data_IF_330666472004
#
_entry.id   IF_330666472004
#
_cell.length_a   1.000
_cell.length_b   1.000
_cell.length_c   1.000
_cell.angle_alpha   90.00
_cell.angle_beta   90.00
_cell.angle_gamma   90.00
#
_symmetry.space_group_name_H-M   'P 1'
#
loop_
_entity.id
_entity.type
_entity.pdbx_description
1 polymer ?
#
# COMPACT_ATOMS: atom_id res chain seq x y z
N UNK A 1 -20.12 1.15 2.60
CA UNK A 1 -18.80 1.89 1.10
C UNK A 1 -17.79 2.42 2.24
N UNK A 2 -16.62 2.52 1.74
CA UNK A 2 -15.03 3.31 2.72
C UNK A 2 -14.27 3.58 1.78
N UNK A 3 -13.79 4.27 2.31
CA UNK A 3 -12.72 5.53 1.75
C UNK A 3 -11.23 4.84 1.62
N UNK A 4 -10.83 4.41 0.69
CA UNK A 4 -9.32 4.29 0.77
C UNK A 4 -8.45 5.07 0.32
N UNK A 5 -6.70 5.29 1.12
CA UNK A 5 -5.86 6.03 0.43
C UNK A 5 -5.07 5.33 -0.08
N UNK A 6 -4.91 5.61 -1.64
CA UNK A 6 -3.82 5.10 -2.32
C UNK A 6 -2.80 5.78 -2.63
N UNK A 7 -1.67 5.26 -2.04
CA UNK A 7 -0.42 5.76 -2.30
C UNK A 7 0.50 5.45 -3.15
N UNK A 8 1.08 6.69 -4.03
CA UNK A 8 1.97 6.35 -4.75
C UNK A 8 3.31 6.93 -5.44
N UNK A 9 4.33 6.57 -5.32
CA UNK A 9 5.95 7.22 -5.40
C UNK A 9 5.47 8.45 -6.58
N UNK A 10 5.91 9.46 -6.75
CA UNK A 10 5.64 10.38 -7.37
C UNK A 10 6.59 9.77 -8.93
N UNK A 11 7.42 9.12 -8.71
CA UNK A 11 8.12 8.74 -9.96
C UNK A 11 8.22 7.36 -9.91
N UNK A 12 7.90 6.47 -10.74
CA UNK A 12 8.18 4.83 -11.09
C UNK A 12 7.23 4.42 -10.21
N UNK A 13 6.26 4.14 -10.20
CA UNK A 13 5.32 3.37 -9.44
C UNK A 13 4.44 2.36 -10.30
N UNK A 14 4.40 1.78 -9.58
CA UNK A 14 3.67 0.57 -10.60
C UNK A 14 1.93 0.60 -10.94
N UNK A 15 1.96 0.70 -12.41
CA UNK A 15 0.68 1.28 -12.71
C UNK A 15 -0.45 0.43 -13.10
N UNK A 16 0.05 -0.89 -13.16
CA UNK A 16 -1.17 -2.34 -13.06
C UNK A 16 -1.59 -2.80 -11.49
N UNK A 17 -0.48 -2.28 -10.48
CA UNK A 17 -0.82 -2.37 -9.25
C UNK A 17 -1.93 -1.12 -8.67
N UNK A 18 -1.51 0.22 -9.34
CA UNK A 18 -2.33 1.12 -8.78
C UNK A 18 -3.61 1.03 -9.95
N UNK A 19 -3.99 0.68 -10.91
CA UNK A 19 -5.09 0.42 -11.39
C UNK A 19 -5.92 -0.74 -11.37
N UNK A 20 -5.45 -1.93 -11.14
CA UNK A 20 -5.78 -2.79 -11.15
C UNK A 20 -6.65 -2.66 -9.67
N UNK A 21 -6.04 -2.71 -8.71
CA UNK A 21 -6.39 -2.58 -7.19
C UNK A 21 -7.52 -1.28 -6.94
N UNK A 22 -7.24 -0.35 -7.41
CA UNK A 22 -8.14 0.67 -7.48
C UNK A 22 -9.70 0.24 -8.29
N UNK A 23 -9.29 -0.37 -9.65
CA UNK A 23 -10.70 -0.70 -10.61
C UNK A 23 -11.90 -1.95 -9.27
N UNK A 24 -11.04 -3.00 -8.58
CA UNK A 24 -11.80 -3.68 -7.69
C UNK A 24 -12.17 -3.09 -7.14
N UNK A 25 -11.39 -2.11 -6.40
CA UNK A 25 -12.23 -1.35 -4.68
C UNK A 25 -13.50 -0.56 -5.44
N UNK A 26 -13.21 -0.07 -6.66
CA UNK A 26 -14.52 0.61 -7.05
C UNK A 26 -15.30 -0.46 -7.35
N UNK A 27 -15.07 -1.80 -8.08
CA UNK A 27 -16.64 -2.04 -8.68
C UNK A 27 -16.83 -2.98 -7.24
N UNK A 28 -16.42 -2.74 -6.10
CA UNK A 28 -16.67 -3.41 -4.90
C UNK A 28 -17.77 -1.83 -4.16
N UNK A 29 -17.59 -0.70 -4.93
CA UNK A 29 -18.22 -0.05 -4.13
C UNK A 29 -17.82 1.17 -3.37
N UNK A 30 -16.16 1.01 -2.92
CA UNK A 30 -15.31 2.05 -2.45
C UNK A 30 -15.14 3.07 -3.27
N UNK A 31 -14.76 3.87 -2.71
CA UNK A 31 -13.99 5.21 -2.98
C UNK A 31 -12.66 5.15 -2.64
N UNK A 32 -11.59 5.12 -3.73
CA UNK A 32 -10.40 5.61 -4.09
C UNK A 32 -9.48 6.91 -4.24
N UNK A 33 -9.03 7.61 -2.97
CA UNK A 33 -8.43 8.65 -2.90
C UNK A 33 -6.78 8.65 -3.31
N UNK A 34 -6.14 9.20 -4.36
CA UNK A 34 -4.96 8.98 -4.80
C UNK A 34 -3.97 9.94 -4.73
N UNK A 35 -3.17 9.76 -3.35
CA UNK A 35 -1.80 10.44 -3.23
C UNK A 35 -0.66 9.91 -2.98
N UNK A 36 0.20 11.04 -3.18
CA UNK A 36 1.38 11.57 -3.51
C UNK A 36 2.47 12.56 -2.77
N UNK A 37 3.73 12.37 -2.89
CA UNK A 37 4.74 13.53 -2.26
C UNK A 37 4.35 14.83 -3.31
N UNK A 38 4.33 14.40 -4.24
CA UNK A 38 4.25 15.53 -5.84
C UNK A 38 2.19 15.51 -6.19
N UNK A 39 1.88 16.73 -6.89
CA UNK A 39 0.69 16.96 -7.64
C UNK A 39 0.41 15.87 -9.14
N UNK A 40 1.67 15.89 -9.39
CA UNK A 40 1.46 15.09 -10.26
C UNK A 40 2.94 13.22 -10.31
N UNK A 41 2.38 12.25 -10.91
CA UNK A 41 2.94 11.05 -10.84
C UNK A 41 2.93 10.62 -11.59
N UNK A 42 4.07 9.91 -12.38
CA UNK A 42 4.62 9.04 -13.67
C UNK A 42 4.75 7.61 -12.88
N UNK A 43 4.03 6.95 -13.63
CA UNK A 43 4.54 5.51 -13.84
C UNK A 43 5.70 4.47 -14.09
N UNK A 44 6.33 3.90 -13.64
CA UNK A 44 7.34 3.25 -14.44
C UNK A 44 7.27 3.19 -15.81
N UNK A 45 6.11 3.08 -16.52
CA UNK A 45 6.30 3.25 -17.96
C UNK A 45 5.96 4.80 -18.53
N UNK A 46 6.18 5.38 -17.88
CA UNK A 46 6.04 7.03 -18.14
C UNK A 46 4.87 7.70 -18.05
N UNK A 47 3.68 6.89 -17.94
CA UNK A 47 1.96 7.35 -17.75
C UNK A 47 1.78 8.39 -16.77
N UNK A 48 1.56 9.26 -16.92
CA UNK A 48 1.25 10.81 -16.29
C UNK A 48 -0.35 10.55 -15.28
N UNK A 49 -0.71 11.20 -13.89
CA UNK A 49 -1.50 11.19 -13.32
C UNK A 49 -1.43 12.72 -12.51
N UNK A 50 -2.89 13.21 -12.04
CA UNK A 50 -2.82 14.23 -11.08
C UNK A 50 -3.02 13.43 -9.84
N UNK A 51 -2.70 13.84 -8.73
CA UNK A 51 -3.06 13.33 -7.58
C UNK A 51 -3.72 13.82 -7.24
N UNK A 52 -5.16 12.95 -6.29
CA UNK A 52 -5.89 13.73 -5.59
C UNK A 52 -5.65 14.50 -4.44
N UNK A 53 -4.55 13.83 -3.59
CA UNK A 53 -4.21 14.87 -2.34
C UNK A 53 -2.83 14.37 -2.06
N UNK A 54 -2.35 15.82 -1.87
CA UNK A 54 -0.54 15.52 -1.16
C UNK A 54 -0.65 14.79 0.08
N UNK A 55 0.57 14.19 0.12
CA UNK A 55 0.35 13.29 1.91
C UNK A 55 0.50 13.85 3.06
N UNK A 56 1.17 15.23 2.81
CA UNK A 56 1.26 16.37 3.63
C UNK A 56 -0.30 16.34 4.24
N UNK A 57 -1.04 16.16 3.20
CA UNK A 57 -2.52 17.42 3.40
C UNK A 57 -3.81 16.23 3.95
N UNK A 58 -3.01 14.86 4.06
CA UNK A 58 -4.20 13.68 4.41
C UNK A 58 -4.40 13.96 5.74
N UNK A 59 -5.78 13.70 6.30
CA UNK A 59 -6.45 13.54 7.40
C UNK A 59 -7.33 12.22 7.34
N UNK A 60 -6.46 11.74 8.28
CA UNK A 60 -6.58 10.53 8.77
C UNK A 60 -7.98 10.25 9.16
N UNK A 61 -8.93 11.20 9.52
CA UNK A 61 -10.39 10.76 9.87
C UNK A 61 -11.09 10.39 8.81
N UNK A 62 -10.77 10.91 7.52
CA UNK A 62 -11.43 10.44 6.31
C UNK A 62 -11.33 9.56 5.45
N UNK A 63 -10.20 8.47 5.80
CA UNK A 63 -10.41 7.19 5.07
C UNK A 63 -10.23 6.31 6.57
N UNK A 64 -10.85 4.64 5.73
CA UNK A 64 -11.08 3.27 5.99
C UNK A 64 -9.53 2.31 6.45
N UNK A 65 -9.21 3.15 5.13
CA UNK A 65 -7.98 1.73 4.82
C UNK A 65 -6.96 3.04 4.13
N UNK A 66 -5.61 2.44 4.26
CA UNK A 66 -4.26 2.96 3.39
C UNK A 66 -3.98 1.58 2.67
N UNK A 67 -3.28 2.01 1.40
CA UNK A 67 -2.68 1.13 0.46
C UNK A 67 -1.39 1.86 -0.33
N UNK A 68 -0.11 1.04 -0.28
CA UNK A 68 0.81 1.16 -0.44
C UNK A 68 1.10 1.10 -1.50
N UNK A 69 1.10 1.63 -3.06
CA UNK A 69 1.25 0.53 -4.25
C UNK A 69 2.77 0.50 -4.21
N UNK A 70 3.38 -1.03 -5.45
CA UNK A 70 5.04 -0.74 -5.17
C UNK A 70 5.26 -0.14 -6.61
N UNK A 71 6.17 -0.57 -7.41
CA UNK A 71 7.16 -0.47 -8.87
C UNK A 71 8.70 0.07 -7.72
N UNK A 72 9.36 0.79 -8.75
CA UNK A 72 10.63 1.14 -8.93
C UNK A 72 10.79 2.24 -7.95
N UNK A 73 9.85 2.68 -8.13
CA UNK A 73 10.11 3.91 -7.50
C UNK A 73 9.23 4.43 -5.85
N UNK A 74 8.91 3.05 -5.52
CA UNK A 74 8.47 3.14 -3.48
C UNK A 74 9.77 2.97 -2.85
N UNK A 75 10.86 2.70 -3.41
CA UNK A 75 12.26 2.26 -2.34
C UNK A 75 12.54 4.17 -1.75
N UNK A 76 12.22 5.05 -2.50
CA UNK A 76 12.70 6.27 -1.94
C UNK A 76 11.57 6.27 -0.73
N UNK A 77 10.77 6.20 -0.69
CA UNK A 77 9.41 5.52 0.93
C UNK A 77 10.07 4.92 2.21
N UNK A 78 10.85 4.03 1.49
CA UNK A 78 11.32 2.96 2.44
C UNK A 78 11.73 3.82 3.89
N UNK A 79 12.75 4.44 3.61
CA UNK A 79 13.27 5.65 4.86
C UNK A 79 12.33 6.93 4.63
N UNK A 80 11.39 7.16 4.18
CA UNK A 80 10.74 8.80 4.34
C UNK A 80 9.87 8.46 5.45
N UNK A 81 10.47 9.60 6.72
CA UNK A 81 9.62 9.56 8.00
C UNK A 81 8.14 10.21 7.83
N UNK A 82 7.35 10.97 6.89
CA UNK A 82 6.46 11.28 6.73
C UNK A 82 5.24 10.03 6.19
N UNK A 83 5.96 9.25 5.54
CA UNK A 83 5.75 8.28 5.04
C UNK A 83 4.80 6.85 6.04
N UNK A 84 6.46 6.93 6.89
CA UNK A 84 6.48 5.33 8.09
C UNK A 84 5.37 5.94 8.62
N UNK A 85 5.45 7.39 8.87
CA UNK A 85 4.32 8.32 10.21
C UNK A 85 3.03 7.90 9.93
N UNK A 86 2.63 7.89 8.58
CA UNK A 86 1.10 7.80 7.84
C UNK A 86 0.97 6.31 8.11
N UNK A 87 1.69 5.29 8.12
CA UNK A 87 1.21 4.03 8.53
C UNK A 87 1.31 3.70 9.64
N UNK A 88 1.84 4.10 10.24
CA UNK A 88 1.74 3.99 12.37
C UNK A 88 0.59 5.00 12.49
N UNK A 89 0.40 5.93 12.09
CA UNK A 89 -0.89 6.57 12.21
C UNK A 89 -2.49 5.70 11.79
N UNK A 90 -2.45 5.26 10.55
CA UNK A 90 -3.17 4.25 10.44
C UNK A 90 -3.24 3.54 11.39
N UNK A 91 -2.26 2.84 11.44
CA UNK A 91 -2.27 1.26 12.51
C UNK A 91 -2.89 1.77 13.89
N UNK A 92 -2.26 2.53 14.46
CA UNK A 92 -2.63 3.39 16.01
C UNK A 92 -4.21 4.03 15.89
N UNK A 93 -4.38 4.18 14.51
CA UNK A 93 -6.44 4.26 14.57
C UNK A 93 -7.02 3.06 14.43
N UNK A 94 -6.71 2.00 14.36
CA UNK A 94 -7.37 0.62 14.14
C UNK A 94 -7.79 0.64 12.63
N UNK A 95 -6.97 1.05 11.75
CA UNK A 95 -7.74 1.23 10.01
C UNK A 95 -6.80 0.10 9.36
N UNK A 96 -7.06 -0.22 8.27
CA UNK A 96 -6.80 -1.49 7.56
C UNK A 96 -5.63 -0.49 7.12
N UNK A 97 -3.96 -1.55 6.94
CA UNK A 97 -2.74 -1.12 6.61
C UNK A 97 -2.37 -2.10 5.30
N UNK A 98 -2.38 -1.72 4.60
CA UNK A 98 -2.04 -2.39 2.99
C UNK A 98 -1.00 -2.05 2.51
N UNK A 99 -0.47 -3.38 1.60
CA UNK A 99 1.18 -2.79 0.76
C UNK A 99 0.96 -3.70 -0.09
N UNK A 100 1.83 -3.52 -1.99
CA UNK A 100 1.70 -4.77 -2.66
C UNK A 100 3.34 -4.42 -3.00
N UNK A 101 3.29 -5.42 -3.65
CA UNK A 101 4.68 -5.57 -4.07
C UNK A 101 6.12 -5.12 -2.85
N UNK A 102 6.67 -4.36 -3.66
CA UNK A 102 7.73 -4.27 -2.92
C UNK A 102 7.30 -2.86 -1.72
N UNK A 103 6.42 -2.49 -1.76
CA UNK A 103 5.74 -1.98 -0.78
C UNK A 103 5.60 -2.14 0.83
N UNK A 104 5.50 -3.55 1.02
CA UNK A 104 5.56 -4.23 2.42
C UNK A 104 6.48 -4.04 3.15
N UNK A 105 7.90 -3.19 2.38
CA UNK A 105 9.08 -2.74 3.29
C UNK A 105 8.41 -1.71 3.73
N UNK A 106 7.72 -0.50 3.34
CA UNK A 106 7.74 0.42 3.81
C UNK A 106 6.93 0.15 5.64
N UNK A 107 5.82 -0.74 5.48
CA UNK A 107 5.42 -1.11 6.80
C UNK A 107 6.37 -2.22 7.60
N UNK A 108 7.72 -2.85 7.07
CA UNK A 108 8.44 -3.06 7.71
C UNK A 108 9.35 -2.48 8.48
N UNK A 109 9.91 -1.44 7.84
CA UNK A 109 10.67 -0.50 8.32
C UNK A 109 9.79 0.15 9.26
N UNK A 110 8.70 0.54 8.99
CA UNK A 110 7.55 1.26 10.36
C UNK A 110 7.62 0.45 11.35
N UNK A 111 8.12 -0.79 11.65
CA UNK A 111 8.07 -1.42 12.62
C UNK A 111 6.63 -2.21 13.13
N UNK A 112 5.84 -2.29 11.67
CA UNK A 112 4.62 -2.69 12.28
C UNK A 112 4.15 -4.02 11.79
N UNK A 113 5.28 -4.58 11.39
CA UNK A 113 5.50 -6.26 10.67
C UNK A 113 6.01 -7.20 11.85
N UNK A 114 6.53 -6.78 12.97
CA UNK A 114 6.70 -7.80 13.84
C UNK A 114 5.95 -8.89 14.29
N UNK A 115 6.03 -10.19 14.42
CA UNK A 115 5.70 -11.31 14.42
C UNK A 115 3.71 -11.10 13.39
N UNK A 116 3.71 -10.28 12.17
CA UNK A 116 2.57 -10.13 11.43
C UNK A 116 3.13 -11.23 10.13
N UNK A 117 2.12 -11.68 9.82
CA UNK A 117 2.26 -12.83 8.55
C UNK A 117 2.10 -11.68 7.56
N UNK A 118 3.23 -11.67 6.38
CA UNK A 118 2.94 -10.74 5.53
C UNK A 118 3.68 -11.50 4.33
N UNK A 119 3.37 -11.34 3.29
CA UNK A 119 4.11 -11.46 1.43
C UNK A 119 4.38 -10.11 1.05
N UNK A 120 5.15 -9.88 0.02
CA UNK A 120 5.98 -9.32 -0.71
C UNK A 120 5.97 -9.46 -1.93
N UNK A 121 6.90 -8.76 -2.90
CA UNK A 121 8.03 -9.05 -3.81
C UNK A 121 9.25 -9.61 -3.14
N UNK A 122 9.46 -11.21 -3.81
CA UNK A 122 10.57 -11.63 -3.68
C UNK A 122 11.61 -10.89 -3.13
N UNK A 123 12.16 -9.85 -3.86
CA UNK A 123 13.29 -8.89 -3.34
C UNK A 123 13.09 -8.42 -2.36
N UNK A 124 12.06 -8.21 -1.38
CA UNK A 124 11.68 -7.85 -0.31
C UNK A 124 11.35 -8.61 0.86
N UNK A 125 11.22 -9.87 0.80
CA UNK A 125 11.47 -11.46 1.93
C UNK A 125 12.66 -10.97 2.35
N UNK A 126 13.88 -10.80 2.52
CA UNK A 126 15.37 -10.76 3.41
C UNK A 126 14.63 -9.61 4.89
N UNK A 127 13.89 -8.74 3.50
CA UNK A 127 13.53 -7.31 4.76
C UNK A 127 12.81 -7.65 5.92
N UNK A 128 11.67 -7.90 5.14
CA UNK A 128 10.94 -8.60 5.80
C UNK A 128 10.91 -9.48 7.11
N UNK A 129 11.92 -10.18 6.60
CA UNK A 129 12.16 -11.17 7.64
C UNK A 129 13.00 -10.39 8.74
N UNK A 130 14.21 -9.59 8.36
CA UNK A 130 14.89 -8.93 9.04
C UNK A 130 14.43 -8.07 10.14
N UNK A 131 12.79 -7.16 10.02
CA UNK A 131 12.30 -6.44 10.80
C UNK A 131 11.56 -7.76 11.23
N UNK A 132 11.34 -9.35 11.56
CA UNK A 132 10.33 -9.95 12.38
C UNK A 132 9.07 -9.90 11.88
N UNK A 133 8.80 -9.92 10.62
CA UNK A 133 7.75 -10.72 10.13
C UNK A 133 7.65 -11.76 9.57
N UNK A 134 6.39 -12.88 9.72
CA UNK A 134 6.36 -14.19 9.32
C UNK A 134 6.01 -14.37 7.25
N UNK A 135 7.36 -14.28 6.37
CA UNK A 135 7.03 -14.08 5.29
C UNK A 135 6.23 -14.78 4.57
N UNK A 136 5.32 -15.31 4.05
CA UNK A 136 4.71 -16.50 3.73
C UNK A 136 4.83 -16.82 2.38
N UNK A 137 5.13 -15.72 1.43
CA UNK A 137 5.49 -16.12 0.06
C UNK A 137 4.13 -16.37 -0.77
N UNK A 138 2.94 -16.24 -0.47
CA UNK A 138 1.32 -15.94 -0.84
C UNK A 138 1.72 -15.16 -1.62
N UNK A 139 0.56 -15.36 -2.60
CA UNK A 139 -0.28 -13.88 -3.59
C UNK A 139 -0.47 -12.56 -2.36
N UNK A 140 -1.18 -13.00 -1.91
CA UNK A 140 -2.52 -11.85 -0.76
C UNK A 140 -2.40 -12.70 0.26
N UNK A 141 -1.78 -12.23 1.66
CA UNK A 141 -1.69 -12.49 3.21
C UNK A 141 -2.43 -11.19 3.90
N UNK A 142 -3.02 -12.29 4.71
CA UNK A 142 -4.51 -11.20 5.87
C UNK A 142 -3.42 -11.61 6.89
N UNK A 143 -3.53 -10.79 7.95
CA UNK A 143 -3.38 -11.26 9.26
C UNK A 143 -3.59 -9.62 10.11
N UNK A 144 -4.70 -9.91 10.93
CA UNK A 144 -4.82 -8.85 11.38
C UNK A 144 -5.41 -7.69 10.85
N UNK A 145 -5.17 -6.31 11.09
CA UNK A 145 -5.67 -5.16 9.81
C UNK A 145 -4.62 -4.65 8.64
N UNK A 146 -3.51 -5.74 8.81
CA UNK A 146 -2.57 -5.59 7.37
C UNK A 146 -2.67 -7.06 6.59
N UNK A 147 -2.71 -6.60 5.14
CA UNK A 147 -3.18 -6.75 3.87
C UNK A 147 -1.82 -6.54 3.45
N UNK A 148 -1.13 -7.93 2.66
CA UNK A 148 0.13 -7.55 1.49
C UNK A 148 -0.14 -8.72 0.28
N UNK A 149 0.22 -8.16 -0.35
CA UNK A 149 0.24 -8.84 -1.52
C UNK A 149 1.85 -8.75 -2.37
N UNK A 150 1.88 -10.04 -3.10
CA UNK A 150 3.36 -10.14 -4.03
C UNK A 150 3.84 -9.45 -5.33
N UNK A 151 3.03 -9.27 -5.89
CA UNK A 151 3.42 -8.31 -7.20
C UNK A 151 1.96 -8.20 -8.32
N UNK A 152 1.77 -7.48 -9.18
CA UNK A 152 0.99 -6.80 -10.70
C UNK A 152 0.27 -8.51 -10.79
N UNK A 153 0.83 -9.42 -10.63
CA UNK A 153 -0.50 -10.24 -10.95
C UNK A 153 -1.27 -10.55 -10.00
N UNK A 154 -1.23 -10.19 -8.74
CA UNK A 154 -2.10 -10.31 -7.57
C UNK A 154 -2.79 -8.82 -7.15
N UNK A 155 -3.02 -7.64 -8.06
CA UNK A 155 -3.50 -6.89 -7.54
C UNK A 155 -4.88 -6.21 -7.14
N UNK A 156 -5.52 -7.49 -7.90
CA UNK A 156 -7.22 -7.68 -8.51
C UNK A 156 -7.32 -8.28 -6.81
N UNK A 157 -6.79 -9.07 -6.78
CA UNK A 157 -6.94 -10.25 -5.47
C UNK A 157 -6.51 -8.91 -4.07
N UNK A 158 -5.69 -8.51 -4.29
CA UNK A 158 -5.37 -7.70 -3.41
C UNK A 158 -6.45 -6.47 -2.95
N UNK A 159 -7.13 -6.28 -3.91
CA UNK A 159 -8.22 -5.00 -3.62
C UNK A 159 -9.26 -5.68 -2.78
N UNK A 160 -9.65 -7.02 -3.53
CA UNK A 160 -10.78 -7.87 -2.97
C UNK A 160 -10.06 -8.11 -2.03
N UNK A 161 -9.14 -8.71 -1.07
CA UNK A 161 -8.69 -8.66 0.48
C UNK A 161 -9.06 -7.44 1.33
N UNK A 162 -8.77 -6.17 0.60
CA UNK A 162 -9.07 -5.52 1.39
C UNK A 162 -10.50 -4.29 1.36
N UNK A 163 -11.50 -4.74 0.66
CA UNK A 163 -12.64 -4.76 0.78
C UNK A 163 -13.25 -5.99 1.58
N UNK A 164 -12.76 -6.80 1.41
CA UNK A 164 -13.17 -8.23 2.44
C UNK A 164 -13.32 -8.06 4.20
N UNK A 165 -12.17 -7.54 4.56
CA UNK A 165 -11.67 -7.04 5.77
C UNK A 165 -12.15 -5.63 6.02
N UNK A 166 -12.78 -4.84 5.43
CA UNK A 166 -13.30 -3.53 5.84
C UNK A 166 -14.92 -3.53 5.33
N UNK A 167 -15.12 -5.10 5.29
CA UNK A 167 -16.81 -5.42 5.51
C UNK A 167 -17.48 -5.04 4.36
#
# INVERSE_FOLDING_TARGET
MSKILSVIAPQGYQGIEYSHSKEALKALGHTVVTASTNKKAFSKDGTSLQVDVLLKNVDLDGYDAILFVGGPGVYDYFENAAVLNLAKKFHKAGKIVSAICAAPSILANAGLLKGIKATCFPSQAANLKAKGAHYTGEAVTTDENFITADGPNSARLFGEAISKALG
#
